data_IF_954968228615
#
_entry.id   IF_954968228615
#
_cell.length_a   1.000
_cell.length_b   1.000
_cell.length_c   1.000
_cell.angle_alpha   90.00
_cell.angle_beta   90.00
_cell.angle_gamma   90.00
#
_symmetry.space_group_name_H-M   'P 1'
#
loop_
_entity.id
_entity.type
_entity.pdbx_description
1 polymer ?
#
# COMPACT_ATOMS: atom_id res chain seq x y z
N UNK A 1 17.01 8.89 -6.21
CA UNK A 1 15.54 9.11 -5.24
C UNK A 1 15.20 8.19 -5.08
N UNK A 2 14.54 6.90 -5.90
CA UNK A 2 13.95 5.80 -5.80
C UNK A 2 14.31 4.91 -4.58
N UNK A 3 15.77 4.55 -4.67
CA UNK A 3 15.89 3.56 -3.47
C UNK A 3 15.65 4.04 -2.49
N UNK A 4 15.67 5.51 -2.02
CA UNK A 4 15.85 6.15 -0.43
C UNK A 4 14.54 6.22 -0.52
N UNK A 5 13.35 6.64 -1.20
CA UNK A 5 12.24 6.39 -1.13
C UNK A 5 11.74 5.37 -0.91
N UNK A 6 11.77 4.12 -1.39
CA UNK A 6 11.23 3.09 -1.42
C UNK A 6 11.85 2.55 0.33
N UNK A 7 12.92 2.73 0.18
CA UNK A 7 13.28 2.51 1.70
C UNK A 7 12.39 2.70 3.01
N UNK A 8 12.26 4.01 2.61
CA UNK A 8 11.91 4.69 4.11
C UNK A 8 10.16 4.04 3.73
N UNK A 9 9.61 4.32 2.88
CA UNK A 9 7.94 3.42 2.52
C UNK A 9 7.96 2.14 3.09
N UNK A 10 8.72 1.08 3.14
CA UNK A 10 9.26 -0.35 3.76
C UNK A 10 9.20 -0.23 5.22
N UNK A 11 9.50 0.75 6.00
CA UNK A 11 9.88 0.89 6.96
C UNK A 11 9.10 2.14 7.91
N UNK A 12 8.30 2.78 7.46
CA UNK A 12 7.30 3.60 7.35
C UNK A 12 5.80 3.71 6.93
N UNK A 13 5.47 3.17 5.97
CA UNK A 13 4.17 3.33 5.03
C UNK A 13 3.99 4.75 4.37
N UNK A 14 5.00 4.78 4.51
CA UNK A 14 4.45 6.77 3.83
C UNK A 14 6.25 7.32 3.16
N UNK A 15 5.48 8.24 2.42
CA UNK A 15 6.37 9.00 1.39
C UNK A 15 7.03 9.96 2.42
N UNK A 16 8.05 9.77 1.47
CA UNK A 16 9.60 10.90 2.17
C UNK A 16 9.34 12.10 2.17
N UNK A 17 9.38 13.55 2.75
CA UNK A 17 9.02 14.06 2.40
C UNK A 17 9.95 14.96 1.54
N UNK A 18 10.21 16.25 1.01
CA UNK A 18 11.52 16.78 0.22
C UNK A 18 12.62 17.19 1.02
N UNK A 19 12.27 17.65 1.83
CA UNK A 19 13.09 18.66 3.02
C UNK A 19 14.24 17.05 3.55
N UNK A 20 12.77 16.20 4.05
CA UNK A 20 13.85 15.02 4.77
C UNK A 20 14.57 14.16 3.55
N UNK A 21 13.91 14.27 2.25
CA UNK A 21 14.96 13.59 1.14
C UNK A 21 16.15 14.23 0.79
N UNK A 22 15.92 15.76 1.09
CA UNK A 22 17.24 16.49 0.70
C UNK A 22 18.48 15.94 2.25
N UNK A 23 18.29 16.18 3.39
CA UNK A 23 18.59 16.08 4.29
C UNK A 23 19.31 14.77 4.03
N UNK A 24 19.09 13.94 4.38
CA UNK A 24 19.16 12.14 3.95
C UNK A 24 20.46 12.19 3.05
N UNK A 25 20.12 12.80 1.80
CA UNK A 25 21.31 12.62 -0.03
C UNK A 25 21.90 13.54 0.91
N UNK A 26 22.08 14.56 1.64
CA UNK A 26 23.23 15.51 2.10
C UNK A 26 23.90 14.58 3.15
N UNK A 27 23.74 14.57 3.90
CA UNK A 27 24.05 12.74 4.81
C UNK A 27 25.01 11.94 4.21
N UNK A 28 24.23 11.75 2.87
CA UNK A 28 25.54 9.91 2.56
C UNK A 28 26.54 10.89 1.67
N UNK A 29 26.09 12.06 0.88
CA UNK A 29 27.53 13.24 0.27
C UNK A 29 28.72 13.32 1.56
N UNK A 30 29.74 12.76 0.80
CA UNK A 30 30.84 13.42 1.45
C UNK A 30 30.64 15.19 0.91
N UNK A 31 31.39 15.98 1.92
CA UNK A 31 31.33 17.42 1.63
C UNK A 31 31.76 17.63 -0.12
N UNK A 32 32.65 17.43 -0.78
CA UNK A 32 32.85 17.50 -2.32
C UNK A 32 31.71 17.29 -3.02
N UNK A 33 30.65 16.90 -2.89
CA UNK A 33 29.76 16.21 -3.77
C UNK A 33 28.43 16.25 -3.16
N UNK A 34 27.78 17.26 -2.69
CA UNK A 34 26.74 18.19 -2.38
C UNK A 34 25.52 18.23 -3.53
N UNK A 35 24.93 16.81 -3.67
CA UNK A 35 24.32 16.70 -5.09
C UNK A 35 22.97 17.47 -4.15
N UNK A 36 22.62 18.66 -5.34
CA UNK A 36 21.26 19.40 -4.60
C UNK A 36 20.31 18.74 -5.41
N UNK A 37 19.28 18.19 -4.72
CA UNK A 37 18.11 17.60 -5.17
C UNK A 37 17.18 18.36 -5.82
N UNK A 38 16.63 18.44 -6.76
CA UNK A 38 15.91 18.95 -7.67
C UNK A 38 14.07 18.56 -7.40
N UNK A 39 13.32 19.70 -7.22
CA UNK A 39 12.07 18.91 -7.29
C UNK A 39 11.69 18.13 -8.07
N UNK A 40 12.04 18.41 -9.51
CA UNK A 40 12.19 17.57 -10.59
C UNK A 40 12.41 16.49 -10.33
N UNK A 41 13.79 15.95 -9.74
CA UNK A 41 14.37 14.51 -9.57
C UNK A 41 13.28 13.62 -8.15
N UNK A 42 12.89 14.77 -7.61
CA UNK A 42 11.91 14.56 -6.64
C UNK A 42 10.92 13.56 -7.34
N UNK A 43 10.30 14.12 -7.80
CA UNK A 43 8.95 14.10 -8.26
C UNK A 43 9.02 12.45 -9.81
N UNK A 44 10.05 12.59 -9.88
CA UNK A 44 10.37 11.37 -11.43
C UNK A 44 11.07 10.52 -10.33
N UNK A 45 11.54 10.60 -8.94
CA UNK A 45 11.87 9.64 -8.08
C UNK A 45 11.24 9.22 -7.49
N UNK A 46 9.92 9.67 -7.08
CA UNK A 46 8.23 9.24 -6.76
C UNK A 46 7.81 8.19 -7.78
N UNK A 47 7.46 9.15 -8.80
CA UNK A 47 7.06 7.99 -10.36
C UNK A 47 7.80 6.54 -9.95
N UNK A 48 9.33 6.34 -10.39
CA UNK A 48 9.71 5.67 -10.54
C UNK A 48 9.44 4.61 -9.65
N UNK A 49 9.41 4.85 -7.95
CA UNK A 49 9.23 4.10 -6.74
C UNK A 49 7.83 3.55 -7.10
N UNK A 50 6.78 4.05 -7.35
CA UNK A 50 5.94 3.15 -7.73
C UNK A 50 5.72 1.89 -8.53
N UNK A 51 6.94 1.87 -9.34
CA UNK A 51 7.09 1.14 -9.91
C UNK A 51 7.46 -0.29 -9.23
N UNK A 52 8.37 0.31 -8.17
CA UNK A 52 8.81 -0.82 -7.63
C UNK A 52 8.43 -1.30 -6.60
N UNK A 53 7.47 -0.46 -5.87
CA UNK A 53 6.20 -0.93 -5.20
C UNK A 53 5.03 -2.15 -6.10
N UNK A 54 5.17 -1.61 -7.37
CA UNK A 54 4.35 -2.42 -7.72
C UNK A 54 5.14 -4.09 -7.80
N UNK A 55 6.39 -3.49 -8.17
CA UNK A 55 7.10 -5.25 -8.15
C UNK A 55 6.98 -5.86 -6.84
N UNK A 56 7.63 -5.23 -5.92
CA UNK A 56 6.92 -5.71 -4.77
C UNK A 56 5.98 -6.16 -4.37
N UNK A 57 4.70 -5.39 -4.74
CA UNK A 57 3.13 -6.31 -4.81
C UNK A 57 2.99 -7.62 -5.11
N UNK A 58 3.31 -8.09 -6.20
CA UNK A 58 3.42 -8.80 -7.16
C UNK A 58 3.92 -9.68 -6.42
N UNK A 59 5.56 -9.41 -6.02
CA UNK A 59 6.20 -11.14 -5.69
C UNK A 59 5.96 -10.83 -4.22
N UNK A 60 5.49 -10.28 -3.92
CA UNK A 60 4.55 -11.02 -2.45
C UNK A 60 3.26 -11.28 -2.62
N UNK A 61 2.98 -11.18 -3.05
CA UNK A 61 1.41 -11.92 -3.43
C UNK A 61 1.79 -13.38 -4.16
N UNK A 62 2.67 -13.22 -4.81
CA UNK A 62 3.00 -14.65 -5.69
C UNK A 62 3.65 -15.40 -4.46
N UNK A 63 4.33 -15.04 -3.81
CA UNK A 63 5.40 -15.90 -2.22
C UNK A 63 4.63 -15.94 -0.93
N UNK A 64 3.56 -15.00 -0.83
CA UNK A 64 3.11 -15.32 0.24
C UNK A 64 1.18 -14.86 0.52
N UNK A 65 0.80 -15.29 -1.16
CA UNK A 65 -0.51 -15.44 -1.17
C UNK A 65 -1.75 -14.25 -0.50
N UNK A 66 -1.12 -12.98 -0.27
CA UNK A 66 -1.14 -12.12 0.36
C UNK A 66 -1.16 -10.30 0.42
N UNK A 67 -1.39 -9.60 0.16
CA UNK A 67 -0.96 -8.62 -0.32
C UNK A 67 -0.11 -7.84 0.62
N UNK A 68 0.94 -7.24 1.02
CA UNK A 68 1.68 -6.68 1.60
C UNK A 68 0.50 -5.60 2.50
N UNK A 69 0.15 -5.89 3.69
CA UNK A 69 -0.47 -4.45 4.50
C UNK A 69 0.16 -3.87 6.04
N UNK A 70 -0.11 -2.47 6.12
CA UNK A 70 0.75 -2.24 7.45
C UNK A 70 -0.13 -2.47 8.48
N UNK A 71 0.90 -2.38 9.33
CA UNK A 71 0.53 -2.75 10.85
C UNK A 71 -0.02 -1.90 11.54
N UNK A 72 -1.67 -2.19 11.33
CA UNK A 72 -2.31 -0.96 11.78
C UNK A 72 -2.09 -1.45 13.61
N UNK A 73 -0.95 -0.53 13.96
CA UNK A 73 -1.40 -0.26 15.73
C UNK A 73 -2.24 -0.43 16.23
N UNK A 74 -2.65 -1.25 16.01
CA UNK A 74 -4.30 -0.93 17.26
C UNK A 74 -4.47 -0.66 18.80
N UNK A 75 -3.58 0.28 19.08
CA UNK A 75 -2.96 1.16 20.18
C UNK A 75 -3.11 2.42 20.29
N UNK A 76 -4.24 2.95 20.57
CA UNK A 76 -4.30 3.90 21.03
C UNK A 76 -6.10 4.19 21.37
N UNK A 77 -6.18 3.22 22.00
CA UNK A 77 -8.09 3.89 22.58
C UNK A 77 -7.69 4.21 23.90
N UNK A 78 -6.67 5.59 24.09
CA UNK A 78 -7.00 5.93 25.48
C UNK A 78 -8.17 6.05 26.00
N UNK A 79 -8.48 5.16 26.51
CA UNK A 79 -9.63 5.57 27.91
C UNK A 79 -9.95 6.90 28.66
N UNK A 80 -11.32 7.38 28.75
CA UNK A 80 -11.92 8.32 29.34
C UNK A 80 -13.05 7.98 29.18
N UNK A 81 -13.90 7.69 30.35
CA UNK A 81 -15.02 7.46 30.84
C UNK A 81 -15.01 8.01 31.96
N UNK A 82 -16.22 8.31 32.64
CA UNK A 82 -17.67 8.73 32.08
C UNK A 82 -17.98 10.31 33.11
N UNK A 83 -18.92 11.01 33.07
CA UNK A 83 -19.90 11.80 33.74
C UNK A 83 -21.10 11.81 32.90
N UNK A 84 -22.15 11.02 33.46
CA UNK A 84 -23.54 11.40 33.96
C UNK A 84 -24.74 12.51 33.66
N UNK A 85 -25.89 11.67 32.70
CA UNK A 85 -27.58 12.03 32.43
C UNK A 85 -27.67 13.59 32.21
N UNK A 86 -28.38 12.95 31.61
CA UNK A 86 -30.29 13.70 31.72
C UNK A 86 -30.82 13.05 30.42
N UNK A 87 -32.10 12.81 30.65
CA UNK A 87 -33.18 12.05 30.29
C UNK A 87 -33.90 12.94 28.97
N UNK A 88 -34.44 12.36 28.38
CA UNK A 88 -35.32 12.86 27.06
C UNK A 88 -36.05 11.94 25.91
N UNK A 89 -37.22 11.21 26.46
CA UNK A 89 -37.65 10.48 25.82
C UNK A 89 -38.42 11.14 24.36
N UNK A 90 -38.45 9.75 23.13
CA UNK A 90 -39.62 10.23 21.88
C UNK A 90 -38.45 9.72 20.81
N UNK A 91 -39.37 8.76 20.36
CA UNK A 91 -40.08 8.04 19.17
C UNK A 91 -38.89 7.50 18.19
N UNK A 92 -39.70 5.94 17.98
CA UNK A 92 -39.37 4.99 17.02
C UNK A 92 -39.51 5.55 15.30
N UNK A 93 -38.06 5.38 14.85
CA UNK A 93 -38.21 5.61 13.12
C UNK A 93 -37.10 4.51 13.01
N UNK A 94 -38.22 3.65 12.07
CA UNK A 94 -37.59 2.27 11.53
C UNK A 94 -36.64 3.25 10.68
N UNK A 95 -35.66 2.73 10.68
CA UNK A 95 -34.23 3.56 9.45
C UNK A 95 -33.35 2.62 9.67
N UNK A 96 -33.66 1.10 8.97
CA UNK A 96 -32.48 0.03 8.63
C UNK A 96 -31.05 0.92 7.84
N UNK A 97 -30.18 1.44 8.71
CA UNK A 97 -29.47 1.88 8.44
C UNK A 97 -28.76 0.63 8.87
N UNK A 98 -27.72 0.37 7.83
CA UNK A 98 -27.03 -1.35 8.27
C UNK A 98 -25.69 -0.59 9.13
N UNK A 99 -26.09 -0.82 10.20
CA UNK A 99 -25.09 -0.69 11.26
C UNK A 99 -23.25 -1.14 10.65
N UNK A 100 -22.77 -0.33 10.08
CA UNK A 100 -21.46 -1.03 9.59
C UNK A 100 -20.66 -0.91 10.86
N UNK A 101 -19.99 -1.70 11.34
CA UNK A 101 -19.32 -1.45 12.22
C UNK A 101 -17.61 -1.09 11.37
N UNK A 102 -17.11 0.01 10.93
CA UNK A 102 -16.09 -0.06 10.11
C UNK A 102 -14.96 -1.19 10.72
N UNK A 103 -15.19 -1.85 10.57
CA UNK A 103 -13.61 -2.35 10.21
C UNK A 103 -12.45 -1.93 9.70
N UNK A 104 -11.65 -1.34 10.49
CA UNK A 104 -10.55 -0.50 9.67
C UNK A 104 -9.89 -1.72 8.80
N UNK A 105 -10.21 -1.80 7.58
CA UNK A 105 -9.42 -2.53 6.20
C UNK A 105 -8.09 -1.95 7.06
N UNK A 106 -7.31 -3.02 7.07
CA UNK A 106 -5.61 -2.83 7.19
C UNK A 106 -4.92 -1.75 6.07
N UNK A 107 -4.19 -0.82 5.89
CA UNK A 107 -3.98 -0.34 4.83
C UNK A 107 -3.27 -1.00 4.20
N UNK A 108 -3.59 -1.39 2.56
CA UNK A 108 -2.92 -2.12 1.84
C UNK A 108 -2.02 -1.08 0.93
N UNK A 109 -0.58 -2.05 0.13
CA UNK A 109 -0.04 -1.10 -0.52
C UNK A 109 -0.90 -0.75 -1.76
N UNK A 110 -1.97 -1.51 -2.11
CA UNK A 110 -3.03 -1.11 -3.06
C UNK A 110 -3.74 0.66 -2.77
N UNK A 111 -4.05 0.65 -1.38
CA UNK A 111 -4.25 2.01 -1.18
C UNK A 111 -3.82 3.48 -1.61
N UNK A 112 -2.25 2.68 -0.91
CA UNK A 112 -0.97 3.80 -0.65
C UNK A 112 -0.74 3.84 -2.53
N UNK A 113 -0.94 2.85 -3.28
CA UNK A 113 -0.69 3.22 -4.71
C UNK A 113 -1.35 4.28 -5.26
N UNK A 114 -2.80 3.72 -5.00
CA UNK A 114 -3.88 4.89 -5.81
C UNK A 114 -3.97 5.97 -5.03
N UNK A 115 -3.41 6.62 -3.87
CA UNK A 115 -3.26 8.11 -2.55
C UNK A 115 -2.28 8.52 -3.77
N UNK A 116 -1.02 7.93 -3.90
CA UNK A 116 0.06 8.61 -4.54
C UNK A 116 -0.26 8.69 -6.30
N UNK A 117 -1.14 7.98 -6.54
CA UNK A 117 -1.53 8.09 -8.14
C UNK A 117 -2.56 9.26 -8.19
N UNK A 118 -3.30 9.44 -7.58
CA UNK A 118 -4.67 10.82 -7.25
C UNK A 118 -3.80 11.38 -6.46
N UNK A 119 -2.72 11.53 -6.04
CA UNK A 119 -1.81 12.91 -5.96
C UNK A 119 -1.14 13.45 -7.06
N UNK A 120 -0.75 12.72 -7.70
CA UNK A 120 0.48 12.77 -9.09
C UNK A 120 -0.51 13.30 -10.02
N UNK A 121 -1.71 12.71 -10.71
CA UNK A 121 -2.77 13.09 -11.09
C UNK A 121 -3.27 14.60 -10.85
N UNK A 122 -3.31 14.99 -9.94
CA UNK A 122 -3.66 16.13 -9.41
C UNK A 122 -2.37 16.97 -9.67
N UNK A 123 -1.77 16.80 -9.93
CA UNK A 123 -0.50 18.14 -9.83
C UNK A 123 -0.35 18.15 -11.18
N UNK A 124 -0.55 19.44 -11.15
CA UNK A 124 -0.43 19.91 -12.49
C UNK A 124 0.95 21.07 -12.93
N UNK A 125 1.61 20.23 -13.72
CA UNK A 125 3.08 20.65 -13.88
C UNK A 125 3.48 21.77 -14.95
N UNK A 126 3.55 23.10 -14.78
CA UNK A 126 3.85 24.08 -15.65
C UNK A 126 4.02 23.61 -16.92
N UNK A 127 2.92 23.64 -17.72
CA UNK A 127 3.26 23.18 -19.41
C UNK A 127 4.11 24.15 -19.86
N UNK A 128 5.24 22.96 -20.46
CA UNK A 128 6.35 23.61 -21.26
C UNK A 128 7.38 23.19 -21.24
N UNK A 129 7.41 22.45 -19.65
CA UNK A 129 8.91 21.92 -19.46
C UNK A 129 9.24 20.45 -19.80
N UNK A 130 10.40 19.98 -20.27
CA UNK A 130 10.96 18.78 -20.41
C UNK A 130 10.12 18.00 -19.39
N UNK A 131 10.42 18.15 -18.39
CA UNK A 131 10.09 17.93 -16.84
C UNK A 131 8.96 17.03 -17.39
N UNK A 132 7.96 18.68 -17.53
CA UNK A 132 5.90 18.27 -17.70
C UNK A 132 5.93 17.26 -18.79
N UNK A 133 6.74 17.63 -20.04
CA UNK A 133 6.22 16.20 -21.23
C UNK A 133 6.76 14.43 -20.45
N UNK A 134 8.09 14.52 -20.05
CA UNK A 134 8.98 13.61 -19.52
C UNK A 134 7.74 13.14 -18.34
N UNK A 135 6.81 13.50 -17.21
CA UNK A 135 5.79 12.81 -16.61
C UNK A 135 4.80 12.82 -17.19
N UNK A 136 4.23 13.68 -18.43
CA UNK A 136 2.63 13.42 -18.69
C UNK A 136 2.87 12.05 -19.87
N UNK A 137 3.91 12.38 -20.57
CA UNK A 137 3.85 10.99 -21.48
C UNK A 137 4.29 9.63 -21.28
N UNK A 138 5.28 9.60 -20.08
CA UNK A 138 5.82 8.36 -20.16
C UNK A 138 5.78 7.86 -18.77
N UNK A 139 5.69 8.64 -17.62
CA UNK A 139 5.66 8.18 -16.07
C UNK A 139 4.45 7.92 -15.84
N UNK A 140 2.89 9.24 -16.47
CA UNK A 140 1.92 8.76 -15.80
C UNK A 140 1.26 7.70 -16.64
N UNK A 141 1.61 7.24 -17.80
CA UNK A 141 0.84 5.97 -18.08
C UNK A 141 1.34 4.78 -17.57
N UNK A 142 2.50 4.48 -17.43
CA UNK A 142 3.38 3.70 -16.32
C UNK A 142 2.70 3.45 -15.53
N UNK A 143 2.59 4.49 -14.43
CA UNK A 143 1.94 4.92 -12.99
C UNK A 143 0.30 4.01 -12.76
N UNK A 144 -0.27 4.70 -13.96
CA UNK A 144 -1.45 3.80 -14.09
C UNK A 144 -1.36 2.01 -14.49
N UNK A 145 -0.60 1.32 -15.76
CA UNK A 145 -0.50 0.33 -15.47
C UNK A 145 -0.17 -0.56 -14.51
N UNK A 146 0.75 0.74 -13.58
CA UNK A 146 1.25 -0.15 -12.38
C UNK A 146 0.47 -0.61 -11.19
N UNK A 147 -0.92 0.03 -11.08
CA UNK A 147 -1.73 0.29 -10.16
C UNK A 147 -2.42 -1.38 -10.97
N UNK A 148 -2.54 -0.99 -12.12
CA UNK A 148 -3.49 -2.12 -12.78
C UNK A 148 -3.51 -3.45 -12.73
N UNK A 149 -2.09 -3.52 -12.71
CA UNK A 149 -1.25 -4.85 -12.24
C UNK A 149 -1.80 -5.57 -11.00
N UNK A 150 -1.30 -4.84 -10.23
CA UNK A 150 -1.66 -4.97 -8.46
C UNK A 150 -2.96 -5.18 -8.32
N UNK A 151 -3.94 -4.43 -9.10
CA UNK A 151 -5.17 -5.00 -9.05
C UNK A 151 -5.64 -6.09 -9.69
N UNK A 152 -5.11 -6.49 -11.23
CA UNK A 152 -5.56 -7.60 -11.46
C UNK A 152 -4.98 -8.83 -10.93
N UNK A 153 -3.64 -8.65 -10.34
CA UNK A 153 -2.91 -9.47 -9.34
C UNK A 153 -3.83 -10.06 -7.93
N UNK A 154 -4.44 -8.81 -7.64
CA UNK A 154 -5.12 -8.97 -6.84
C UNK A 154 -6.55 -9.71 -6.67
N UNK A 155 -7.32 -9.16 -7.79
CA UNK A 155 -8.14 -9.88 -8.09
C UNK A 155 -8.04 -11.68 -8.68
N UNK A 156 -7.39 -11.93 -9.48
CA UNK A 156 -6.84 -13.14 -9.46
C UNK A 156 -6.78 -13.96 -8.46
N UNK A 157 -5.98 -13.39 -7.50
CA UNK A 157 -5.76 -14.19 -5.72
C UNK A 157 -6.78 -14.04 -5.45
N UNK A 158 -7.53 -13.54 -5.00
CA UNK A 158 -8.83 -12.76 -3.98
C UNK A 158 -10.05 -13.87 -4.61
N UNK A 159 -10.26 -13.97 -5.75
CA UNK A 159 -11.73 -14.46 -6.53
C UNK A 159 -11.03 -15.94 -7.29
N UNK A 160 -10.02 -16.15 -7.73
CA UNK A 160 -9.09 -17.32 -8.57
C UNK A 160 -8.85 -18.27 -7.05
N UNK A 161 -8.20 -17.95 -6.69
CA UNK A 161 -7.85 -18.48 -5.35
C UNK A 161 -8.72 -19.19 -4.70
N UNK A 162 -9.56 -18.85 -4.33
CA UNK A 162 -11.01 -18.96 -3.47
C UNK A 162 -11.60 -20.34 -4.29
N UNK A 163 -11.70 -20.23 -5.83
CA UNK A 163 -12.79 -21.06 -6.30
C UNK A 163 -11.87 -22.91 -6.17
N UNK A 164 -12.66 -23.50 -5.61
CA UNK A 164 -12.16 -24.48 -5.80
C UNK A 164 -13.07 -25.60 -6.61
N UNK A 165 -12.15 -26.19 -7.77
CA UNK A 165 -12.96 -26.77 -8.86
C UNK A 165 -14.05 -27.80 -9.05
N UNK A 166 -14.88 -27.83 -9.61
CA UNK A 166 -15.51 -29.07 -9.37
C UNK A 166 -14.34 -30.49 -9.50
N UNK A 167 -14.47 -30.83 -8.48
CA UNK A 167 -13.75 -31.99 -8.41
C UNK A 167 -12.73 -32.15 -7.94
N UNK A 168 -12.41 -31.25 -7.11
CA UNK A 168 -11.12 -30.84 -5.89
C UNK A 168 -11.57 -31.44 -4.81
N UNK A 169 -10.83 -32.85 -4.55
CA UNK A 169 -10.97 -33.65 -3.36
C UNK A 169 -9.77 -33.10 -2.67
N UNK A 170 -9.82 -32.66 -1.10
CA UNK A 170 -8.55 -32.33 -0.08
C UNK A 170 -8.07 -33.12 -0.02
N UNK A 171 -6.52 -33.32 -0.34
CA UNK A 171 -5.41 -34.05 0.20
C UNK A 171 -6.15 -34.90 1.03
N UNK A 172 -6.82 -35.97 1.22
CA UNK A 172 -6.69 -37.09 1.88
C UNK A 172 -5.59 -37.93 2.35
N UNK A 173 -4.25 -37.44 2.07
CA UNK A 173 -2.94 -38.53 2.85
C UNK A 173 -2.27 -37.74 3.46
N UNK A 174 -2.39 -37.71 4.62
CA UNK A 174 -0.81 -36.78 5.32
C UNK A 174 -1.39 -37.56 7.19
N UNK A 175 -2.49 -37.98 7.64
CA UNK A 175 -2.47 -38.39 9.03
C UNK A 175 -2.18 -39.88 9.49
N UNK A 176 -0.90 -40.32 8.65
CA UNK A 176 -0.43 -41.59 8.93
C UNK A 176 0.85 -41.11 10.02
N UNK A 177 0.81 -41.48 11.30
CA UNK A 177 1.63 -41.80 12.14
C UNK A 177 2.15 -42.43 11.79
N UNK A 178 3.91 -42.48 11.61
CA UNK A 178 4.66 -43.56 11.54
C UNK A 178 4.82 -44.37 12.55
N UNK A 179 3.75 -45.30 12.03
CA UNK A 179 4.48 -46.58 13.28
C UNK A 179 5.59 -47.41 12.70
N UNK A 180 6.49 -46.94 13.37
CA UNK A 180 7.82 -48.07 13.11
C UNK A 180 7.82 -49.55 13.58
N UNK A 181 7.39 -50.05 12.32
CA UNK A 181 8.27 -51.52 13.29
C UNK A 181 9.64 -51.55 13.37
N UNK A 182 9.58 -52.34 14.61
CA UNK A 182 11.14 -52.66 15.02
C UNK A 182 11.59 -53.95 13.95
N UNK A 183 12.47 -54.15 14.15
CA UNK A 183 13.26 -55.34 14.02
C UNK A 183 14.78 -55.12 14.56
#
# INVERSE_FOLDING_TARGET
>A
MEALSFHHYLETQSVISYEDAQKKIASMCSEDAAVSLTPDDYVLGICDMTGELMRFSVTSMATNGKLPAGQTNSNKRLKQEPSSEDTGDKMDIDEQSPSGQEVHKPRTVLEDLRAIRLQLEMFDAPGGSKFAHELETKKMPVMRECVDKVEKALYGLTVRGSERPKGWMPDMGGDRRAEVESY
#
